data_IF_857277446786
#
_entry.id   IF_857277446786
#
_cell.length_a   1.000
_cell.length_b   1.000
_cell.length_c   1.000
_cell.angle_alpha   90.00
_cell.angle_beta   90.00
_cell.angle_gamma   90.00
#
_symmetry.space_group_name_H-M   'P 1'
#
loop_
_entity.id
_entity.type
_entity.pdbx_description
1 polymer ?
#
# COMPACT_ATOMS: atom_id res chain seq x y z
N UNK A 1 5.57 -23.70 5.31
CA UNK A 1 5.03 -23.50 3.77
C UNK A 1 5.06 -21.87 4.09
N UNK A 2 6.18 -21.20 3.14
CA UNK A 2 6.11 -19.72 3.14
C UNK A 2 4.98 -19.36 2.89
N UNK A 3 4.50 -18.22 3.69
CA UNK A 3 3.26 -17.55 3.78
C UNK A 3 3.17 -16.67 2.63
N UNK A 4 1.84 -16.76 1.99
CA UNK A 4 1.90 -16.54 0.44
C UNK A 4 1.19 -14.90 0.76
N UNK A 5 1.34 -14.01 -0.28
CA UNK A 5 0.96 -12.81 0.02
C UNK A 5 -0.46 -12.82 -0.33
N UNK A 6 -1.64 -12.00 -0.11
CA UNK A 6 -3.12 -12.01 -0.22
C UNK A 6 -3.21 -10.87 -1.13
N UNK A 7 -3.16 -11.08 -2.54
CA UNK A 7 -3.96 -10.14 -3.60
C UNK A 7 -5.00 -10.07 -3.59
N UNK A 8 -6.15 -10.71 -2.72
CA UNK A 8 -7.56 -10.73 -3.06
C UNK A 8 -8.20 -9.38 -2.65
N UNK A 9 -9.47 -8.96 -2.16
CA UNK A 9 -9.92 -8.01 -1.28
C UNK A 9 -9.95 -8.90 0.28
N UNK A 10 -9.58 -8.67 1.03
CA UNK A 10 -9.66 -9.00 2.10
C UNK A 10 -10.02 -8.11 3.59
N UNK A 11 -10.36 -6.62 2.80
CA UNK A 11 -10.53 -5.87 3.88
C UNK A 11 -11.96 -5.85 4.09
N UNK A 12 -12.88 -6.58 5.86
CA UNK A 12 -14.62 -7.18 5.91
C UNK A 12 -14.96 -5.10 5.53
N UNK A 13 -14.40 -4.06 5.79
CA UNK A 13 -15.35 -2.77 5.56
C UNK A 13 -14.32 -1.54 4.65
N UNK A 14 -13.74 -2.18 3.05
CA UNK A 14 -13.39 -1.59 2.23
C UNK A 14 -13.10 0.06 2.57
N UNK A 15 -14.45 0.10 2.36
CA UNK A 15 -15.10 1.85 2.60
C UNK A 15 -14.84 2.54 3.86
N UNK A 16 -14.71 2.26 5.01
CA UNK A 16 -14.48 2.70 6.10
C UNK A 16 -12.85 2.84 6.27
N UNK A 17 -11.99 1.78 5.62
CA UNK A 17 -10.82 1.85 5.64
C UNK A 17 -10.20 2.98 4.77
N UNK A 18 -10.62 2.92 3.53
CA UNK A 18 -10.35 3.93 2.54
C UNK A 18 -10.82 5.67 2.74
N UNK A 19 -11.64 5.80 3.41
CA UNK A 19 -12.18 7.71 4.52
C UNK A 19 -10.80 7.73 5.34
N UNK A 20 -10.23 6.44 6.30
CA UNK A 20 -9.55 6.84 7.07
C UNK A 20 -8.14 7.31 6.26
N UNK A 21 -8.00 6.26 5.41
CA UNK A 21 -6.65 6.92 4.85
C UNK A 21 -6.99 8.28 4.01
N UNK A 22 -8.00 8.66 3.32
CA UNK A 22 -8.05 10.37 3.06
C UNK A 22 -7.83 11.15 4.30
N UNK A 23 -8.16 10.57 5.30
CA UNK A 23 -8.61 11.37 6.62
C UNK A 23 -7.22 11.36 7.28
N UNK A 24 -6.56 10.61 7.30
CA UNK A 24 -5.13 10.68 7.51
C UNK A 24 -4.01 11.90 6.40
N UNK A 25 -4.40 12.07 5.63
CA UNK A 25 -3.85 12.55 4.39
C UNK A 25 -3.99 14.50 5.08
N UNK A 26 -5.35 14.49 5.54
CA UNK A 26 -5.80 15.90 5.59
C UNK A 26 -4.76 17.07 6.18
N UNK A 27 -4.94 18.41 6.01
CA UNK A 27 -3.97 18.99 6.49
C UNK A 27 -2.23 18.54 6.32
N UNK A 28 -2.07 17.60 5.46
CA UNK A 28 -1.05 17.20 5.76
C UNK A 28 -0.17 18.10 3.85
N UNK A 29 1.13 18.49 3.66
CA UNK A 29 1.51 18.86 2.60
C UNK A 29 1.76 17.78 1.67
N UNK A 30 2.20 17.78 0.46
CA UNK A 30 2.67 16.51 -0.12
C UNK A 30 3.97 15.62 0.33
N UNK A 31 5.19 16.52 1.04
CA UNK A 31 5.97 15.71 1.18
C UNK A 31 5.88 14.79 2.99
N UNK A 32 5.20 15.75 3.61
CA UNK A 32 4.42 15.03 4.98
C UNK A 32 3.24 13.90 4.56
N UNK A 33 2.75 14.13 3.32
CA UNK A 33 1.86 12.58 3.14
C UNK A 33 2.43 11.32 2.54
N UNK A 34 3.89 11.82 1.97
CA UNK A 34 4.83 10.85 1.62
C UNK A 34 5.38 10.19 2.59
N UNK A 35 5.75 11.04 3.89
CA UNK A 35 6.29 10.35 4.81
C UNK A 35 5.06 10.03 5.66
N UNK A 36 3.64 10.52 5.65
CA UNK A 36 2.96 9.21 6.20
C UNK A 36 2.92 7.89 6.27
N UNK A 37 2.66 7.77 4.83
CA UNK A 37 2.88 6.98 3.70
C UNK A 37 3.62 5.88 4.00
N UNK A 38 4.81 6.23 4.19
CA UNK A 38 6.19 5.44 4.40
C UNK A 38 6.10 5.14 5.82
N UNK A 39 5.69 6.09 6.80
CA UNK A 39 5.95 5.12 8.32
C UNK A 39 4.51 3.79 8.05
N UNK A 40 3.44 4.11 7.83
CA UNK A 40 2.76 3.04 7.68
C UNK A 40 2.47 2.62 7.20
N UNK A 41 3.55 2.10 5.98
CA UNK A 41 4.00 0.80 5.22
C UNK A 41 4.82 -0.06 6.04
N UNK A 42 5.86 1.12 7.04
CA UNK A 42 7.03 0.32 7.88
C UNK A 42 5.85 -0.61 8.94
N UNK A 43 4.79 0.03 9.52
CA UNK A 43 4.11 -0.08 10.81
C UNK A 43 3.27 -1.29 10.33
N UNK A 44 2.83 -1.34 9.26
CA UNK A 44 2.41 -2.73 8.70
C UNK A 44 3.25 -3.95 8.44
N UNK A 45 4.46 -3.40 7.66
CA UNK A 45 5.13 -4.42 7.76
C UNK A 45 5.72 -5.05 8.57
N UNK A 46 6.13 -4.19 10.36
CA UNK A 46 6.35 -4.81 11.01
C UNK A 46 5.02 -5.69 11.58
N UNK A 47 3.85 -5.44 11.70
CA UNK A 47 2.81 -5.99 12.07
C UNK A 47 2.79 -7.41 11.24
N UNK A 48 3.15 -7.66 9.83
CA UNK A 48 2.89 -8.78 9.09
C UNK A 48 3.93 -9.73 9.34
N UNK A 49 4.89 -8.97 9.44
CA UNK A 49 6.27 -9.84 9.98
C UNK A 49 7.16 -10.70 9.54
N UNK A 50 6.48 -11.33 8.63
CA UNK A 50 6.57 -12.33 7.52
C UNK A 50 7.90 -11.86 6.32
N UNK A 51 9.39 -12.00 6.12
CA UNK A 51 10.21 -11.80 5.27
C UNK A 51 9.66 -12.25 3.52
N UNK A 52 9.15 -13.26 3.87
CA UNK A 52 8.83 -13.85 2.39
C UNK A 52 7.75 -12.69 2.19
N UNK A 53 6.41 -13.21 2.60
CA UNK A 53 5.25 -12.07 2.08
C UNK A 53 5.75 -10.24 1.88
N UNK A 54 6.46 -9.89 2.69
CA UNK A 54 7.17 -8.49 2.69
C UNK A 54 7.67 -8.47 0.85
N UNK A 55 8.61 -9.09 0.90
CA UNK A 55 9.62 -9.16 -0.85
C UNK A 55 8.67 -10.07 -1.65
N UNK A 56 7.42 -10.43 -1.55
CA UNK A 56 6.46 -10.88 -2.88
C UNK A 56 5.17 -9.16 -3.30
N UNK A 57 5.23 -8.59 -2.19
CA UNK A 57 4.52 -7.25 -1.92
C UNK A 57 5.11 -6.16 -2.56
N UNK A 58 6.68 -6.35 -2.45
CA UNK A 58 7.24 -5.51 -3.25
C UNK A 58 7.87 -5.94 -4.87
N UNK A 59 7.33 -7.30 -4.71
CA UNK A 59 7.57 -7.39 -6.18
C UNK A 59 6.45 -6.96 -6.91
N UNK A 60 5.15 -7.29 -6.37
CA UNK A 60 3.98 -7.14 -6.84
C UNK A 60 3.51 -5.37 -7.30
N UNK A 61 3.88 -5.03 -6.19
CA UNK A 61 3.78 -3.17 -6.15
C UNK A 61 4.49 -2.58 -7.45
N UNK A 62 6.03 -3.25 -7.82
CA UNK A 62 6.65 -2.62 -8.68
C UNK A 62 6.03 -3.12 -9.96
N UNK A 63 5.48 -4.37 -9.97
CA UNK A 63 4.74 -4.82 -10.99
C UNK A 63 3.88 -3.96 -11.90
N UNK A 64 2.97 -3.96 -10.85
CA UNK A 64 1.49 -3.23 -10.91
C UNK A 64 2.40 -1.56 -11.43
N UNK A 65 3.02 -0.52 -11.32
CA UNK A 65 3.05 0.36 -11.25
C UNK A 65 3.94 0.10 -12.64
N UNK A 66 4.78 -0.85 -12.99
CA UNK A 66 4.82 -0.74 -14.73
C UNK A 66 4.57 -1.20 -15.36
N UNK A 67 3.51 -1.70 -15.08
CA UNK A 67 2.05 -2.55 -16.39
C UNK A 67 1.60 -1.50 -16.50
N UNK A 68 1.08 -0.61 -15.72
CA UNK A 68 0.39 0.71 -16.08
C UNK A 68 0.73 1.49 -17.03
N UNK A 69 0.24 1.39 -18.39
CA UNK A 69 0.71 2.64 -19.10
C UNK A 69 -0.14 4.29 -18.95
N UNK A 70 1.09 5.20 -18.78
CA UNK A 70 0.07 6.01 -18.45
C UNK A 70 -0.77 6.22 -19.38
N UNK A 71 -1.85 6.93 -19.30
CA UNK A 71 -3.05 7.19 -20.09
C UNK A 71 -1.78 9.07 -21.07
N UNK A 72 -1.25 8.60 -22.26
CA UNK A 72 -1.43 9.69 -22.86
C UNK A 72 -2.21 11.21 -23.04
N UNK A 73 -1.66 12.18 -22.71
CA UNK A 73 -2.72 12.96 -22.17
C UNK A 73 -2.43 13.76 -23.98
N UNK A 74 -4.05 13.50 -23.79
CA UNK A 74 -4.77 13.81 -25.82
C UNK A 74 -4.03 15.58 -26.20
#
# INVERSE_FOLDING_TARGET
MPNLLNTQPNLARPDDFYEALIDMHRDLDETQSQAANAQLILLLANHIGDHDVLLAAMAEARAGVVASPEPTPA
#
